data_IF_648440318092
#
_entry.id   IF_648440318092
#
_cell.length_a   1.000
_cell.length_b   1.000
_cell.length_c   1.000
_cell.angle_alpha   90.00
_cell.angle_beta   90.00
_cell.angle_gamma   90.00
#
_symmetry.space_group_name_H-M   'P 1'
#
loop_
_entity.id
_entity.type
_entity.pdbx_description
1 polymer ?
#
# COMPACT_ATOMS: atom_id res chain seq x y z
N UNK A 1 -20.71 -9.81 2.04
CA UNK A 1 -21.00 -8.19 2.01
C UNK A 1 -19.55 -8.23 1.61
N UNK A 2 -18.73 -7.58 0.45
CA UNK A 2 -17.30 -6.74 0.47
C UNK A 2 -17.31 -5.31 1.68
N UNK A 3 -16.33 -4.88 2.38
CA UNK A 3 -16.27 -4.13 3.31
C UNK A 3 -16.39 -2.70 2.69
N UNK A 4 -16.51 -1.54 3.63
CA UNK A 4 -17.43 -0.07 3.33
C UNK A 4 -16.15 0.24 2.73
N UNK A 5 -15.22 -0.10 3.19
CA UNK A 5 -13.55 0.64 2.28
C UNK A 5 -12.60 0.06 2.74
N UNK A 6 -11.29 0.08 1.81
CA UNK A 6 -10.13 -0.76 2.01
C UNK A 6 -8.96 0.59 2.22
N UNK A 7 -8.23 0.78 3.13
CA UNK A 7 -7.13 1.43 3.45
C UNK A 7 -5.61 0.42 3.71
N UNK A 8 -4.67 1.17 2.68
CA UNK A 8 -3.55 0.64 2.58
C UNK A 8 -2.88 1.50 3.35
N UNK A 9 -1.93 1.18 4.33
CA UNK A 9 -0.36 1.76 4.85
C UNK A 9 0.77 0.69 4.09
N UNK A 10 1.77 1.61 3.75
CA UNK A 10 2.95 1.51 3.13
C UNK A 10 2.58 0.40 2.08
N UNK A 11 2.01 -0.15 1.25
CA UNK A 11 1.72 -1.31 0.42
C UNK A 11 2.76 -1.83 -0.20
N UNK A 12 3.11 -3.03 -0.31
CA UNK A 12 3.81 -3.79 -1.27
C UNK A 12 2.72 -4.17 -3.05
N UNK A 13 3.69 -4.22 -3.88
CA UNK A 13 2.94 -4.51 -5.07
C UNK A 13 2.86 -6.09 -5.14
N UNK A 14 4.42 -6.53 -6.26
CA UNK A 14 4.92 -8.06 -6.38
C UNK A 14 6.21 -7.91 -5.66
N UNK A 15 6.95 -8.28 -4.60
CA UNK A 15 8.48 -8.92 -3.62
C UNK A 15 9.09 -9.60 -4.70
N UNK A 16 7.92 -10.51 -5.61
CA UNK A 16 8.90 -11.53 -6.59
C UNK A 16 9.33 -10.78 -8.02
N UNK A 17 8.89 -9.80 -8.31
CA UNK A 17 9.48 -8.94 -9.81
C UNK A 17 10.19 -8.07 -9.35
N UNK A 18 10.69 -7.93 -8.55
CA UNK A 18 11.84 -6.34 -7.76
C UNK A 18 13.14 -7.91 -7.14
N UNK A 19 12.81 -8.60 -6.43
CA UNK A 19 13.87 -9.46 -5.94
C UNK A 19 14.54 -9.92 -7.14
N UNK A 20 14.25 -10.14 -8.65
CA UNK A 20 15.15 -10.90 -9.34
C UNK A 20 15.61 -9.91 -10.17
N UNK A 21 15.10 -8.39 -10.39
CA UNK A 21 15.45 -7.25 -11.47
C UNK A 21 16.43 -6.37 -11.18
N UNK A 22 16.48 -6.46 -9.34
CA UNK A 22 17.06 -4.93 -9.17
C UNK A 22 18.02 -5.44 -8.04
N UNK A 23 19.20 -5.05 -7.70
CA UNK A 23 20.05 -4.88 -6.38
C UNK A 23 19.16 -4.29 -4.88
N UNK A 24 17.82 -4.64 -4.74
CA UNK A 24 17.22 -4.54 -3.87
C UNK A 24 17.82 -5.39 -2.38
N UNK A 25 17.98 -6.43 -2.79
CA UNK A 25 18.20 -7.63 -1.64
C UNK A 25 19.76 -7.14 -0.95
N UNK A 26 20.44 -6.27 -1.54
CA UNK A 26 21.63 -5.75 -1.15
C UNK A 26 21.28 -4.54 0.11
N UNK A 27 19.98 -3.60 -0.19
CA UNK A 27 19.42 -2.36 0.77
C UNK A 27 19.09 -3.18 2.14
N UNK A 28 18.34 -4.40 2.05
CA UNK A 28 17.90 -5.47 2.99
C UNK A 28 18.69 -6.05 3.73
N UNK A 29 19.63 -6.32 3.42
CA UNK A 29 21.01 -7.11 4.46
C UNK A 29 21.51 -6.12 5.81
N UNK A 30 21.18 -4.97 5.71
CA UNK A 30 21.62 -4.34 6.78
C UNK A 30 20.28 -4.70 8.28
N UNK A 31 19.38 -4.88 7.82
CA UNK A 31 18.08 -4.70 8.20
C UNK A 31 18.13 -6.07 9.69
N UNK A 32 18.19 -5.72 10.99
CA UNK A 32 18.51 -7.28 12.04
C UNK A 32 17.45 -7.69 12.17
N UNK A 33 17.28 -9.16 12.02
CA UNK A 33 16.27 -10.02 11.50
C UNK A 33 15.48 -10.02 10.48
N UNK A 34 15.49 -9.49 9.02
CA UNK A 34 15.33 -9.28 8.11
C UNK A 34 15.25 -10.76 7.28
N UNK A 35 16.21 -11.58 7.39
CA UNK A 35 16.47 -12.85 6.31
C UNK A 35 15.02 -13.81 7.18
N UNK A 36 15.02 -13.77 8.53
CA UNK A 36 14.08 -14.77 9.23
C UNK A 36 12.74 -14.21 8.68
N UNK A 37 12.18 -12.80 8.93
CA UNK A 37 10.88 -12.48 8.47
C UNK A 37 10.39 -12.50 6.97
N UNK A 38 11.42 -12.02 5.74
CA UNK A 38 11.08 -12.09 4.81
C UNK A 38 11.25 -13.39 4.29
N UNK A 39 12.50 -13.95 4.00
CA UNK A 39 13.04 -15.09 3.24
C UNK A 39 12.63 -16.46 3.62
N UNK A 40 11.85 -16.52 4.68
CA UNK A 40 11.68 -17.97 5.06
C UNK A 40 10.62 -17.66 5.06
N UNK A 41 9.46 -16.26 5.33
CA UNK A 41 7.81 -16.46 4.81
C UNK A 41 7.78 -16.60 2.91
N UNK A 42 8.80 -16.00 2.30
CA UNK A 42 8.46 -15.69 0.91
C UNK A 42 8.78 -17.11 0.33
N UNK A 43 9.50 -18.03 1.25
CA UNK A 43 10.45 -19.30 0.56
C UNK A 43 9.39 -20.39 0.71
N UNK A 44 8.66 -20.23 2.27
CA UNK A 44 8.22 -21.32 2.36
C UNK A 44 6.97 -21.52 1.97
N UNK A 45 6.74 -20.22 1.24
CA UNK A 45 4.42 -20.28 1.91
C UNK A 45 4.32 -19.94 0.05
N UNK A 46 5.43 -19.74 -0.46
CA UNK A 46 5.54 -19.78 -2.52
C UNK A 46 4.36 -18.04 -2.48
N UNK A 47 4.87 -17.04 -1.44
CA UNK A 47 4.06 -15.86 -1.43
C UNK A 47 4.50 -14.91 -2.58
N UNK A 48 3.25 -15.20 -3.63
CA UNK A 48 3.22 -14.60 -4.74
C UNK A 48 2.19 -13.48 -4.19
N UNK A 49 2.68 -11.96 -3.73
CA UNK A 49 1.85 -10.96 -3.46
C UNK A 49 1.55 -10.74 -4.62
N UNK A 50 0.00 -11.24 -5.21
CA UNK A 50 -0.36 -10.76 -6.48
C UNK A 50 -1.53 -9.62 -6.26
N UNK A 51 -1.11 -8.04 -5.61
CA UNK A 51 -1.67 -7.30 -5.71
C UNK A 51 -2.26 -6.74 -6.79
N UNK A 52 -1.51 -6.97 -8.18
CA UNK A 52 -1.92 -6.75 -9.54
C UNK A 52 -3.07 -7.34 -9.65
N UNK A 53 -3.25 -8.61 -9.37
CA UNK A 53 -4.32 -9.67 -10.07
C UNK A 53 -5.30 -9.25 -9.07
N UNK A 54 -5.34 -9.10 -7.72
CA UNK A 54 -6.13 -9.23 -6.47
C UNK A 54 -6.70 -7.63 -6.83
N UNK A 55 -6.08 -6.67 -6.97
CA UNK A 55 -6.64 -5.34 -7.46
C UNK A 55 -8.25 -5.05 -8.47
N UNK A 56 -8.29 -6.41 -9.26
CA UNK A 56 -9.17 -6.62 -10.01
C UNK A 56 -10.44 -7.22 -9.20
N UNK A 57 -10.53 -7.64 -8.25
CA UNK A 57 -11.28 -8.53 -7.60
C UNK A 57 -11.58 -7.49 -6.42
N UNK A 58 -11.44 -6.08 -6.17
CA UNK A 58 -11.99 -5.25 -5.25
C UNK A 58 -13.03 -4.78 -5.45
N UNK A 59 -14.03 -4.63 -4.86
CA UNK A 59 -15.30 -3.80 -5.67
C UNK A 59 -15.51 -3.13 -4.19
N UNK A 60 -14.37 -2.19 -3.78
CA UNK A 60 -14.82 -1.11 -2.63
C UNK A 60 -13.71 0.20 -2.62
N UNK A 61 -13.88 1.52 -2.51
CA UNK A 61 -13.39 2.18 -2.22
C UNK A 61 -11.73 1.88 -1.33
N UNK A 62 -10.59 2.15 -1.80
CA UNK A 62 -9.63 1.90 -1.47
C UNK A 62 -8.71 3.09 -1.72
N UNK A 63 -8.06 3.74 -0.25
CA UNK A 63 -7.08 4.55 0.26
C UNK A 63 -5.52 3.82 0.46
N UNK A 64 -4.76 4.17 -0.35
CA UNK A 64 -3.41 4.19 -0.16
C UNK A 64 -2.51 5.66 0.70
N UNK A 65 -2.01 5.02 1.25
CA UNK A 65 -1.37 5.92 2.32
C UNK A 65 0.32 5.64 2.45
N UNK A 66 1.32 6.16 1.95
CA UNK A 66 2.87 6.14 2.08
C UNK A 66 3.42 7.26 2.19
N UNK A 67 4.54 7.12 3.26
CA UNK A 67 5.74 8.28 3.26
C UNK A 67 6.66 7.77 2.29
N UNK A 68 7.12 9.07 1.84
CA UNK A 68 8.00 8.94 0.86
C UNK A 68 9.62 8.21 1.29
N UNK A 69 9.78 8.58 3.03
CA UNK A 69 11.16 8.39 2.99
C UNK A 69 11.07 7.13 3.71
N UNK A 70 10.24 6.06 3.77
CA UNK A 70 9.63 4.42 4.11
C UNK A 70 11.01 4.07 3.64
N UNK A 71 12.03 3.58 4.62
CA UNK A 71 13.49 2.80 4.47
C UNK A 71 12.94 0.94 4.27
N UNK A 72 12.10 0.66 4.36
CA UNK A 72 11.17 -0.80 4.27
C UNK A 72 10.73 -0.74 2.93
N UNK A 73 9.49 -0.13 2.48
CA UNK A 73 8.98 -0.25 1.55
C UNK A 73 8.97 0.88 0.30
N UNK A 74 9.60 0.62 -0.51
CA UNK A 74 9.76 1.74 -1.52
C UNK A 74 8.56 2.53 -1.51
N UNK A 75 8.54 3.82 -1.89
CA UNK A 75 7.26 4.88 -2.24
C UNK A 75 6.72 4.22 -3.54
N UNK A 76 7.90 4.08 -4.65
CA UNK A 76 7.08 3.79 -6.02
C UNK A 76 6.58 2.60 -5.95
N UNK A 77 6.53 1.87 -5.10
CA UNK A 77 5.54 1.01 -4.80
C UNK A 77 4.14 1.19 -4.58
N UNK A 78 3.62 1.64 -3.58
CA UNK A 78 2.40 2.20 -3.41
C UNK A 78 1.75 2.57 -4.51
N UNK A 79 3.06 3.89 -5.42
CA UNK A 79 2.34 4.38 -6.53
C UNK A 79 2.00 3.32 -7.65
N UNK A 80 2.66 2.40 -7.44
CA UNK A 80 2.81 1.27 -8.78
C UNK A 80 1.42 0.15 -8.43
N UNK A 81 0.93 0.14 -7.19
CA UNK A 81 0.04 -0.28 -6.99
C UNK A 81 -1.53 0.36 -7.03
N UNK A 82 -1.59 1.87 -6.29
CA UNK A 82 -2.57 2.98 -6.93
C UNK A 82 -2.66 2.74 -8.54
N UNK A 83 -1.93 2.72 -9.20
CA UNK A 83 -2.08 3.03 -10.58
C UNK A 83 -2.52 1.66 -11.40
N UNK A 84 -2.19 0.85 -11.06
CA UNK A 84 -3.06 -0.36 -11.15
C UNK A 84 -4.50 -0.87 -10.70
N UNK A 85 -4.54 -0.10 -9.55
CA UNK A 85 -5.92 -0.03 -8.61
C UNK A 85 -6.80 0.84 -9.82
N UNK A 86 -6.31 2.29 -9.90
CA UNK A 86 -6.91 3.19 -10.48
C UNK A 86 -7.58 2.51 -12.14
N UNK A 87 -6.88 1.63 -12.55
CA UNK A 87 -7.02 1.11 -14.12
C UNK A 87 -7.91 -0.35 -14.14
N UNK A 88 -8.43 -0.65 -13.04
CA UNK A 88 -9.08 -1.72 -12.76
C UNK A 88 -10.40 -1.33 -12.34
N UNK A 89 -11.57 -3.06 -13.85
CA UNK A 89 -12.06 -2.94 -14.01
C UNK A 89 -13.45 -2.90 -12.87
N UNK A 90 -12.82 -3.77 -11.78
CA UNK A 90 -13.62 -3.70 -10.63
C UNK A 90 -13.89 -2.74 -9.86
N UNK A 91 -12.93 -1.87 -9.79
CA UNK A 91 -12.87 -0.52 -8.91
C UNK A 91 -13.64 0.25 -9.37
N UNK A 92 -14.08 0.34 -11.16
CA UNK A 92 -14.76 1.38 -11.35
C UNK A 92 -15.74 1.94 -10.68
N UNK A 93 -16.34 3.12 -10.76
CA UNK A 93 -17.35 3.99 -9.92
C UNK A 93 -16.67 3.87 -8.37
N UNK A 94 -15.57 3.27 -7.77
CA UNK A 94 -15.69 3.16 -6.42
C UNK A 94 -14.09 4.19 -6.28
N UNK A 95 -14.26 5.11 -5.49
CA UNK A 95 -13.25 5.96 -5.16
C UNK A 95 -11.59 5.24 -4.79
N UNK A 96 -11.16 5.79 -5.62
CA UNK A 96 -9.51 5.27 -5.35
C UNK A 96 -8.48 5.98 -4.74
N UNK A 97 -7.88 6.57 -4.09
CA UNK A 97 -7.07 7.46 -3.45
C UNK A 97 -5.75 7.20 -2.90
N UNK A 98 -4.44 8.04 -3.97
CA UNK A 98 -3.59 7.92 -2.81
C UNK A 98 -2.90 9.14 -2.39
N UNK A 99 -2.28 9.16 -0.73
CA UNK A 99 -1.89 10.26 -0.04
C UNK A 99 -0.30 9.80 -0.15
N UNK A 100 0.54 10.55 -0.58
CA UNK A 100 1.83 10.38 -0.32
C UNK A 100 2.45 11.22 1.36
N UNK A 101 2.80 10.93 2.05
CA UNK A 101 3.86 12.12 3.00
C UNK A 101 4.79 12.26 2.38
N UNK A 102 5.50 13.35 2.52
CA UNK A 102 6.65 13.97 2.42
C UNK A 102 7.35 13.32 2.86
N UNK A 103 8.85 13.25 2.68
CA UNK A 103 9.92 13.45 3.46
C UNK A 103 10.44 13.79 4.70
N UNK A 104 10.22 14.86 4.51
CA UNK A 104 10.41 16.00 5.67
C UNK A 104 9.57 15.88 6.72
N UNK A 105 8.89 15.36 6.83
CA UNK A 105 7.99 14.84 7.60
C UNK A 105 8.00 13.56 8.87
N UNK A 106 9.23 12.88 8.01
CA UNK A 106 9.79 11.96 9.00
C UNK A 106 8.94 10.83 9.19
N UNK A 107 7.92 10.42 8.71
CA UNK A 107 6.77 9.09 8.93
C UNK A 107 7.67 7.77 8.82
N UNK A 108 8.88 7.95 7.78
CA UNK A 108 9.11 6.30 7.49
C UNK A 108 7.82 5.21 7.50
N UNK A 109 8.28 3.94 7.81
CA UNK A 109 7.26 2.63 6.97
C UNK A 109 5.73 2.79 8.29
N UNK A 110 6.10 3.47 9.28
CA UNK A 110 4.86 3.18 10.37
C UNK A 110 4.46 4.07 11.31
N UNK A 111 4.72 5.40 10.85
CA UNK A 111 4.71 6.52 11.80
C UNK A 111 3.28 7.69 11.33
N UNK A 112 2.73 6.93 9.65
CA UNK A 112 1.96 7.93 9.18
C UNK A 112 0.35 8.48 10.13
N UNK A 113 0.33 7.76 11.58
CA UNK A 113 -0.68 7.80 12.62
C UNK A 113 -0.26 8.77 13.40
N UNK A 114 1.32 9.23 13.23
CA UNK A 114 1.46 10.72 14.04
C UNK A 114 1.00 11.54 13.06
N UNK A 115 0.56 11.68 11.39
CA UNK A 115 0.11 12.94 10.92
C UNK A 115 -1.27 13.87 11.44
N UNK A 116 -1.39 14.78 11.88
CA UNK A 116 -2.61 15.46 12.45
C UNK A 116 -3.30 15.54 11.52
N UNK A 117 -3.14 15.31 10.29
CA UNK A 117 -4.05 15.40 8.88
C UNK A 117 -5.09 13.81 8.59
N UNK A 118 -3.94 12.93 9.22
CA UNK A 118 -4.23 11.84 9.03
C UNK A 118 -6.25 11.21 9.42
N UNK A 119 -6.48 11.99 10.38
CA UNK A 119 -8.41 12.37 11.08
C UNK A 119 -8.71 12.99 9.25
N UNK A 120 -8.45 13.97 8.93
CA UNK A 120 -9.25 14.77 8.02
C UNK A 120 -9.23 14.07 6.93
N UNK A 121 -8.15 13.17 6.38
CA UNK A 121 -8.04 12.18 5.15
C UNK A 121 -8.98 11.09 5.32
N UNK A 122 -9.01 10.78 6.60
CA UNK A 122 -9.94 9.28 6.49
C UNK A 122 -11.34 9.63 6.25
N UNK A 123 -11.89 11.10 6.97
CA UNK A 123 -13.00 11.53 6.98
C UNK A 123 -13.17 11.65 6.00
N UNK A 124 -12.19 12.47 5.08
CA UNK A 124 -12.70 12.69 3.81
C UNK A 124 -12.73 11.67 2.51
N UNK A 125 -12.17 10.79 2.93
CA UNK A 125 -12.00 9.46 2.01
C UNK A 125 -13.35 8.52 2.40
N UNK A 126 -13.70 8.65 3.45
CA UNK A 126 -14.96 7.71 4.35
C UNK A 126 -16.69 8.25 3.84
N UNK A 127 -16.37 9.97 3.92
CA UNK A 127 -17.51 10.88 4.02
C UNK A 127 -17.92 10.45 2.55
N UNK A 128 -16.82 10.66 1.57
CA UNK A 128 -17.34 10.46 -0.06
C UNK A 128 -17.44 8.82 -0.24
N UNK A 129 -16.94 8.10 0.61
CA UNK A 129 -18.00 6.49 0.53
C UNK A 129 -19.00 6.44 0.45
N UNK A 130 -19.64 6.89 1.17
CA UNK A 130 -21.02 7.20 1.87
C UNK A 130 -21.61 8.42 1.43
N UNK A 131 -22.41 8.47 0.58
CA UNK A 131 -23.47 9.71 0.68
C UNK A 131 -24.52 9.42 1.66
N UNK A 132 -24.82 10.63 2.29
CA UNK A 132 -25.90 9.86 3.36
C UNK A 132 -26.89 9.86 2.39
N UNK A 133 -27.63 8.60 2.84
CA UNK A 133 -29.03 8.51 1.94
C UNK A 133 -29.63 8.72 3.24
N UNK A 134 -30.31 10.30 3.07
CA UNK A 134 -31.32 10.68 4.04
C UNK A 134 -32.42 9.75 4.09
#
# INVERSE_FOLDING_TARGET
SPPDALVLESPFTNIREEAKSHPFSMVYRFLPGFDWFFLDSISANNICFTSDENVNHISCPVLILHAEDDPVVPFHLGKKLYHLASQSKSLSGHKVQFVSFPSSLAYKHKFIYRSPELPNILRDFLGAAHPFTA
#
